data_IF_645926621686
#
_entry.id   IF_645926621686
#
_cell.length_a   1.000
_cell.length_b   1.000
_cell.length_c   1.000
_cell.angle_alpha   90.00
_cell.angle_beta   90.00
_cell.angle_gamma   90.00
#
_symmetry.space_group_name_H-M   'P 1'
#
loop_
_entity.id
_entity.type
_entity.pdbx_description
1 polymer ?
#
# COMPACT_ATOMS: atom_id res chain seq x y z
N UNK A 1 -32.54 -68.08 6.49
CA UNK A 1 -32.87 -66.53 6.61
C UNK A 1 -32.45 -66.23 5.25
N UNK A 2 -33.17 -65.28 4.51
CA UNK A 2 -33.32 -64.90 3.24
C UNK A 2 -32.35 -63.92 2.76
N UNK A 3 -31.31 -64.09 2.02
CA UNK A 3 -30.34 -63.66 1.57
C UNK A 3 -30.79 -62.38 0.87
N UNK A 4 -31.82 -62.68 0.26
CA UNK A 4 -32.32 -60.95 -0.39
C UNK A 4 -32.84 -59.89 0.15
N UNK A 5 -33.43 -60.22 1.63
CA UNK A 5 -33.33 -58.67 2.13
C UNK A 5 -32.12 -57.91 2.50
N UNK A 6 -30.96 -58.93 2.84
CA UNK A 6 -29.63 -58.55 3.52
C UNK A 6 -29.18 -57.44 2.50
N UNK A 7 -29.21 -57.52 1.39
CA UNK A 7 -28.30 -56.82 0.65
C UNK A 7 -28.78 -55.30 0.40
N UNK A 8 -30.07 -54.82 0.12
CA UNK A 8 -30.42 -53.52 0.15
C UNK A 8 -30.41 -52.49 1.06
N UNK A 9 -30.45 -53.39 2.54
CA UNK A 9 -30.22 -52.57 4.15
C UNK A 9 -28.87 -52.71 4.06
N UNK A 10 -28.13 -53.47 3.76
CA UNK A 10 -26.44 -52.97 4.01
C UNK A 10 -26.26 -52.11 2.79
N UNK A 11 -26.87 -51.76 1.50
CA UNK A 11 -26.37 -51.04 0.66
C UNK A 11 -26.66 -49.37 1.63
N UNK A 12 -28.01 -49.49 2.01
CA UNK A 12 -28.24 -48.47 2.14
C UNK A 12 -27.80 -47.51 3.35
N UNK A 13 -27.30 -48.61 4.57
CA UNK A 13 -25.90 -48.02 5.33
C UNK A 13 -24.82 -48.32 5.14
N UNK A 14 -24.90 -48.50 4.05
CA UNK A 14 -23.14 -48.03 3.69
C UNK A 14 -23.28 -46.54 3.06
N UNK A 15 -24.16 -46.72 1.87
CA UNK A 15 -24.80 -44.95 1.27
C UNK A 15 -25.11 -44.10 2.53
N UNK A 16 -25.84 -43.82 3.81
CA UNK A 16 -25.71 -43.36 4.94
C UNK A 16 -24.59 -43.15 5.40
N UNK A 17 -23.44 -44.19 5.51
CA UNK A 17 -22.75 -43.94 6.49
C UNK A 17 -21.79 -42.80 5.64
N UNK A 18 -21.35 -43.29 4.44
CA UNK A 18 -20.50 -42.56 3.56
C UNK A 18 -21.56 -41.28 3.15
N UNK A 19 -22.44 -41.14 3.13
CA UNK A 19 -22.86 -39.47 3.29
C UNK A 19 -22.52 -38.75 4.46
N UNK A 20 -22.90 -39.51 5.79
CA UNK A 20 -22.58 -38.83 7.12
C UNK A 20 -21.08 -38.22 7.59
N UNK A 21 -20.25 -39.30 6.31
CA UNK A 21 -18.45 -38.50 6.62
C UNK A 21 -18.29 -37.61 5.60
N UNK A 22 -19.07 -37.71 3.90
CA UNK A 22 -18.99 -36.94 3.06
C UNK A 22 -19.24 -35.50 3.27
N UNK A 23 -19.98 -35.29 3.72
CA UNK A 23 -20.79 -34.20 4.08
C UNK A 23 -20.08 -33.38 4.66
N UNK A 24 -19.30 -32.87 5.75
CA UNK A 24 -18.94 -32.24 6.92
C UNK A 24 -17.46 -32.39 5.71
N UNK A 25 -16.90 -32.77 5.24
CA UNK A 25 -15.34 -32.61 4.01
C UNK A 25 -15.72 -31.60 3.03
N UNK A 26 -17.13 -31.88 2.32
CA UNK A 26 -17.92 -30.85 1.65
C UNK A 26 -17.93 -29.41 1.69
N UNK A 27 -18.05 -29.18 3.17
CA UNK A 27 -18.59 -27.90 3.57
C UNK A 27 -17.27 -27.15 4.23
N UNK A 28 -16.16 -28.26 4.06
CA UNK A 28 -14.50 -27.64 4.70
C UNK A 28 -14.19 -26.58 3.62
N UNK A 29 -12.98 -25.58 4.18
CA UNK A 29 -12.07 -24.88 2.84
C UNK A 29 -11.07 -25.41 2.90
N UNK A 30 -10.89 -26.94 2.57
CA UNK A 30 -10.04 -27.89 2.75
C UNK A 30 -10.57 -28.57 1.20
N UNK A 31 -9.78 -28.86 0.34
CA UNK A 31 -9.57 -29.57 -1.00
C UNK A 31 -8.94 -30.67 -0.85
N UNK A 32 -9.80 -32.05 -0.53
CA UNK A 32 -9.40 -32.89 -0.61
C UNK A 32 -9.16 -33.98 -2.08
N UNK A 33 -8.41 -34.11 -2.12
CA UNK A 33 -7.74 -35.33 -3.38
C UNK A 33 -6.78 -36.46 -3.12
N UNK A 34 -7.50 -37.65 -4.02
CA UNK A 34 -6.05 -38.78 -3.91
C UNK A 34 -5.70 -38.63 -5.05
N UNK A 35 -4.55 -39.32 -5.39
CA UNK A 35 -3.42 -39.40 -6.18
C UNK A 35 -2.61 -40.95 -6.06
N UNK A 36 -2.76 -41.87 -7.47
CA UNK A 36 -2.03 -42.70 -7.10
C UNK A 36 -0.18 -42.77 -7.32
N UNK A 37 0.41 -43.96 -7.39
CA UNK A 37 1.84 -43.69 -7.68
C UNK A 37 2.29 -42.78 -8.45
N UNK A 38 2.03 -42.82 -10.04
CA UNK A 38 2.61 -41.80 -10.59
C UNK A 38 1.70 -40.38 -10.65
N UNK A 39 1.25 -40.05 -9.55
CA UNK A 39 0.44 -38.99 -9.61
C UNK A 39 -0.64 -38.43 -9.78
N UNK A 40 -1.49 -39.28 -10.93
CA UNK A 40 -2.73 -38.90 -11.53
C UNK A 40 -3.62 -39.07 -10.11
N UNK A 41 -4.99 -38.01 -10.32
CA UNK A 41 -5.53 -37.94 -9.92
C UNK A 41 -7.13 -39.18 -10.01
N UNK A 42 -7.07 -39.79 -9.12
CA UNK A 42 -7.87 -40.97 -8.79
C UNK A 42 -8.95 -40.29 -7.80
N UNK A 43 -9.13 -39.81 -7.12
CA UNK A 43 -10.10 -38.87 -6.70
C UNK A 43 -10.33 -37.83 -6.28
N UNK A 44 -11.48 -37.01 -6.05
CA UNK A 44 -11.28 -35.60 -5.47
C UNK A 44 -13.06 -35.21 -5.11
N UNK A 45 -12.74 -34.69 -3.73
CA UNK A 45 -13.60 -34.06 -2.93
C UNK A 45 -14.33 -32.95 -4.42
N UNK A 46 -15.51 -32.47 -3.93
CA UNK A 46 -16.74 -31.51 -4.76
C UNK A 46 -16.25 -30.33 -4.00
N UNK A 47 -15.39 -30.23 -3.09
CA UNK A 47 -14.67 -29.29 -2.47
C UNK A 47 -13.86 -28.59 -3.55
N UNK A 48 -13.41 -29.00 -3.93
CA UNK A 48 -12.90 -28.21 -5.22
C UNK A 48 -13.02 -27.42 -6.11
N UNK A 49 -14.75 -27.46 -6.71
CA UNK A 49 -15.25 -26.35 -7.46
C UNK A 49 -16.11 -25.40 -6.34
N UNK A 50 -15.68 -25.35 -5.35
CA UNK A 50 -16.44 -24.15 -4.77
C UNK A 50 -15.06 -23.02 -4.26
N UNK A 51 -13.91 -23.60 -4.15
CA UNK A 51 -12.26 -23.35 -3.83
C UNK A 51 -11.53 -22.96 -5.09
N UNK A 52 -11.07 -23.82 -5.61
CA UNK A 52 -10.83 -23.55 -6.98
C UNK A 52 -11.53 -22.85 -8.39
N UNK A 53 -12.81 -22.90 -8.55
CA UNK A 53 -13.90 -22.96 -9.63
C UNK A 53 -13.70 -24.03 -10.44
N UNK A 54 -13.05 -24.91 -10.17
CA UNK A 54 -12.91 -26.07 -11.37
C UNK A 54 -13.40 -27.78 -10.69
N UNK A 55 -13.94 -28.32 -12.14
CA UNK A 55 -14.77 -29.71 -11.89
C UNK A 55 -14.13 -30.44 -11.48
N UNK A 56 -14.68 -31.46 -10.58
CA UNK A 56 -13.92 -32.76 -9.75
C UNK A 56 -13.75 -33.61 -11.82
N UNK A 57 -14.69 -33.36 -12.38
CA UNK A 57 -14.11 -34.20 -13.86
C UNK A 57 -13.35 -33.84 -14.62
N UNK A 58 -12.82 -32.71 -14.49
CA UNK A 58 -11.87 -32.07 -15.46
C UNK A 58 -10.31 -32.32 -14.75
N UNK A 59 -10.33 -32.71 -13.37
CA UNK A 59 -9.13 -33.38 -12.63
C UNK A 59 -8.92 -34.56 -12.66
N UNK A 60 -9.97 -35.45 -12.86
CA UNK A 60 -9.61 -36.60 -12.59
C UNK A 60 -9.11 -37.15 -13.59
N UNK A 61 -7.91 -38.42 -13.97
CA UNK A 61 -6.82 -38.74 -14.35
C UNK A 61 -5.98 -38.25 -15.12
N UNK A 62 -6.32 -36.77 -14.64
CA UNK A 62 -4.81 -35.88 -14.85
C UNK A 62 -3.80 -36.03 -13.91
N UNK A 63 -2.66 -35.69 -14.38
CA UNK A 63 -1.49 -35.34 -13.56
C UNK A 63 -1.73 -34.72 -12.53
N UNK A 64 -1.15 -34.47 -11.24
CA UNK A 64 -1.68 -33.65 -10.22
C UNK A 64 -0.50 -31.90 -10.50
N UNK A 65 0.22 -32.00 -10.98
CA UNK A 65 0.71 -30.65 -11.05
C UNK A 65 0.21 -30.28 -12.71
N UNK A 66 -0.43 -31.00 -13.59
CA UNK A 66 -0.54 -29.84 -14.38
C UNK A 66 -1.83 -29.50 -14.64
N UNK A 67 -2.48 -30.41 -13.59
CA UNK A 67 -4.20 -30.37 -13.16
C UNK A 67 -4.23 -29.09 -12.36
N UNK A 68 -3.80 -28.86 -11.61
CA UNK A 68 -3.73 -27.60 -10.09
C UNK A 68 -2.54 -26.72 -10.86
N UNK A 69 -2.32 -26.45 -11.46
CA UNK A 69 -1.03 -25.52 -11.85
C UNK A 69 -0.32 -25.31 -10.58
N UNK A 70 0.51 -26.58 -9.83
CA UNK A 70 0.60 -25.85 -8.92
C UNK A 70 2.59 -25.05 -8.92
N UNK A 71 2.85 -23.93 -8.40
CA UNK A 71 3.94 -23.74 -8.31
C UNK A 71 5.32 -23.97 -7.88
N UNK A 72 4.83 -24.82 -6.96
CA UNK A 72 6.30 -25.39 -6.23
C UNK A 72 6.47 -26.53 -6.63
N UNK A 73 5.77 -27.00 -8.12
CA UNK A 73 6.11 -28.77 -8.41
C UNK A 73 7.64 -29.07 -8.01
N UNK A 74 8.94 -29.05 -8.31
CA UNK A 74 10.01 -29.55 -8.58
C UNK A 74 10.29 -29.62 -6.58
N UNK A 75 9.81 -29.04 -5.83
CA UNK A 75 10.03 -28.53 -3.97
C UNK A 75 8.91 -30.12 -3.98
N UNK A 76 8.07 -30.15 -4.05
CA UNK A 76 6.91 -31.14 -4.31
C UNK A 76 7.06 -32.42 -4.31
N UNK A 77 7.89 -32.54 -5.85
CA UNK A 77 8.41 -33.78 -6.15
C UNK A 77 9.69 -34.49 -5.21
N UNK A 78 10.40 -33.55 -4.81
CA UNK A 78 11.65 -33.89 -3.85
C UNK A 78 10.82 -34.15 -2.16
N UNK A 79 10.15 -34.15 -1.82
CA UNK A 79 9.49 -34.21 -0.52
C UNK A 79 8.64 -35.42 -0.69
N UNK A 80 8.05 -35.31 -1.92
CA UNK A 80 6.69 -36.86 -1.46
C UNK A 80 7.73 -37.73 -1.84
N UNK A 81 9.34 -38.22 -2.75
CA UNK A 81 10.29 -39.08 -2.97
C UNK A 81 10.56 -39.21 -1.52
N UNK A 82 10.76 -38.52 -0.59
CA UNK A 82 10.97 -38.45 1.21
C UNK A 82 10.51 -39.07 1.54
N UNK A 83 8.67 -39.36 1.53
CA UNK A 83 8.03 -39.98 1.97
C UNK A 83 7.96 -41.25 2.09
N UNK A 84 8.65 -41.84 0.54
CA UNK A 84 8.52 -43.01 0.15
C UNK A 84 10.16 -44.15 0.32
N UNK A 85 10.91 -43.10 0.83
CA UNK A 85 12.24 -43.69 0.87
C UNK A 85 12.27 -44.79 2.23
N UNK A 86 12.51 -46.10 1.62
CA UNK A 86 12.69 -47.43 2.89
C UNK A 86 13.30 -46.79 3.81
N UNK A 87 12.49 -46.91 4.93
CA UNK A 87 12.99 -46.07 6.74
C UNK A 87 12.72 -45.13 7.08
N UNK A 88 11.62 -44.15 5.85
CA UNK A 88 10.90 -43.23 6.61
C UNK A 88 10.39 -43.43 7.79
N UNK A 89 9.85 -43.04 9.08
CA UNK A 89 9.03 -42.67 9.78
C UNK A 89 8.28 -41.78 10.11
N UNK A 90 7.81 -41.03 8.73
CA UNK A 90 7.34 -39.89 8.32
C UNK A 90 6.01 -40.17 7.49
N UNK A 91 5.07 -40.16 7.73
CA UNK A 91 3.57 -41.19 7.10
C UNK A 91 2.65 -39.63 6.51
N UNK A 92 3.28 -38.40 7.11
CA UNK A 92 2.78 -37.18 6.54
C UNK A 92 4.23 -36.09 6.18
N UNK A 93 3.51 -35.13 5.33
CA UNK A 93 4.32 -34.08 5.24
C UNK A 93 3.17 -32.72 5.74
N UNK A 94 3.84 -31.37 6.06
CA UNK A 94 2.94 -30.30 5.66
C UNK A 94 4.05 -29.62 4.80
N UNK A 95 3.42 -28.50 4.22
CA UNK A 95 4.10 -27.71 2.81
C UNK A 95 2.98 -26.84 2.90
N UNK A 96 3.43 -25.36 2.52
CA UNK A 96 2.40 -24.52 2.01
C UNK A 96 2.82 -24.69 0.54
N UNK A 97 1.53 -24.38 -0.78
CA UNK A 97 1.61 -24.62 -1.66
C UNK A 97 1.22 -23.56 -2.40
N UNK A 98 1.36 -22.79 -3.74
CA UNK A 98 1.21 -21.86 -4.55
C UNK A 98 0.02 -22.66 -5.70
N UNK A 99 -1.04 -22.24 -6.01
CA UNK A 99 -1.75 -22.78 -7.41
C UNK A 99 -2.21 -21.43 -8.12
N UNK A 100 -1.95 -21.80 -9.37
CA UNK A 100 -2.52 -20.43 -10.12
C UNK A 100 -3.62 -20.46 -10.97
N UNK A 101 -4.54 -19.61 -10.61
CA UNK A 101 -5.91 -19.43 -10.79
C UNK A 101 -6.32 -18.62 -11.68
N UNK A 102 -7.52 -18.55 -12.57
CA UNK A 102 -7.79 -17.35 -13.67
C UNK A 102 -8.10 -16.04 -12.71
N UNK A 103 -8.14 -16.22 -11.07
CA UNK A 103 -8.43 -14.91 -10.42
C UNK A 103 -7.20 -15.14 -10.03
N UNK A 104 -5.89 -14.85 -10.21
CA UNK A 104 -5.03 -15.25 -9.65
C UNK A 104 -4.48 -16.59 -8.71
N UNK A 105 -2.78 -16.40 -8.11
CA UNK A 105 -2.98 -17.25 -7.30
C UNK A 105 -3.38 -17.21 -5.82
N UNK A 106 -3.67 -18.52 -5.47
CA UNK A 106 -4.16 -18.95 -4.54
C UNK A 106 -2.61 -19.25 -3.40
N UNK A 107 -2.83 -19.60 -2.14
CA UNK A 107 -1.73 -20.25 -1.61
C UNK A 107 -2.82 -21.05 -0.39
N UNK A 108 -2.20 -22.26 -0.20
CA UNK A 108 -2.54 -23.34 0.31
C UNK A 108 -1.65 -24.02 1.46
N UNK A 109 -2.04 -24.25 2.93
CA UNK A 109 -1.37 -24.90 3.58
C UNK A 109 -1.60 -27.06 3.45
N UNK A 110 -0.80 -27.19 2.83
CA UNK A 110 -1.36 -28.75 1.97
C UNK A 110 -0.47 -29.90 3.31
N UNK A 111 -1.51 -30.56 3.37
CA UNK A 111 -0.64 -31.67 4.31
C UNK A 111 -0.88 -33.20 3.46
N UNK A 112 -0.06 -33.62 3.42
CA UNK A 112 -0.05 -34.64 2.35
C UNK A 112 0.50 -36.15 3.47
N UNK A 113 -0.53 -37.00 2.85
CA UNK A 113 -0.55 -38.35 3.53
C UNK A 113 0.16 -39.22 2.54
N UNK A 114 1.15 -40.28 3.25
CA UNK A 114 1.66 -41.50 2.27
C UNK A 114 1.04 -42.69 2.57
N UNK A 115 0.03 -43.58 2.04
CA UNK A 115 -0.67 -44.71 1.84
C UNK A 115 -0.81 -45.16 0.50
N UNK A 116 0.37 -45.56 0.32
CA UNK A 116 0.89 -46.35 -1.02
C UNK A 116 1.26 -47.87 -0.24
N UNK A 117 1.01 -48.08 0.50
CA UNK A 117 0.52 -49.40 1.24
C UNK A 117 -0.69 -49.43 1.43
N UNK A 118 -1.59 -48.61 1.46
CA UNK A 118 -3.34 -48.97 1.43
C UNK A 118 -3.70 -49.80 0.33
N UNK A 119 -4.79 -50.68 0.58
CA UNK A 119 -4.90 -52.02 -0.09
C UNK A 119 -5.83 -50.98 -1.05
N UNK A 120 -6.91 -50.10 -0.99
CA UNK A 120 -7.85 -49.29 -1.57
C UNK A 120 -7.17 -47.87 -2.23
N UNK A 121 -6.14 -47.13 -1.39
CA UNK A 121 -5.91 -46.00 -2.35
C UNK A 121 -4.38 -46.59 -3.07
N UNK A 122 -3.26 -47.04 -2.42
CA UNK A 122 -1.97 -47.78 -3.23
C UNK A 122 -1.40 -45.81 -3.50
N UNK A 123 -1.77 -45.25 -3.13
CA UNK A 123 -0.93 -43.69 -3.56
C UNK A 123 -0.84 -42.65 -2.47
N UNK A 124 -1.18 -41.41 -2.53
CA UNK A 124 -0.79 -40.50 -1.71
C UNK A 124 -2.55 -39.60 -1.19
N UNK A 125 -2.76 -38.74 -0.11
CA UNK A 125 -3.75 -38.33 -0.01
C UNK A 125 -3.33 -36.38 0.21
N UNK A 126 -3.83 -35.91 -0.32
CA UNK A 126 -3.45 -34.34 -0.19
C UNK A 126 -4.63 -33.61 0.40
N UNK A 127 -4.49 -32.88 1.26
CA UNK A 127 -5.44 -31.82 2.18
C UNK A 127 -5.15 -30.01 2.14
N UNK A 128 -5.48 -29.81 1.12
CA UNK A 128 -4.87 -28.56 0.79
C UNK A 128 -6.29 -27.27 1.58
N UNK A 129 -5.68 -27.05 2.62
CA UNK A 129 -6.27 -25.83 3.48
C UNK A 129 -6.33 -24.36 2.61
N UNK A 130 -7.33 -23.85 2.06
CA UNK A 130 -6.92 -22.49 1.55
C UNK A 130 -6.16 -21.49 2.73
N UNK A 131 -5.40 -20.84 2.53
CA UNK A 131 -5.07 -19.59 3.38
C UNK A 131 -4.35 -18.54 2.87
N UNK A 132 -4.88 -18.59 1.73
CA UNK A 132 -4.61 -16.99 0.97
C UNK A 132 -5.07 -15.65 1.59
N UNK A 133 -6.29 -15.64 2.25
CA UNK A 133 -6.97 -14.68 2.84
C UNK A 133 -6.13 -14.28 4.14
N UNK A 134 -5.32 -15.27 4.58
CA UNK A 134 -4.66 -15.04 6.05
C UNK A 134 -3.19 -15.08 5.70
N UNK A 135 -2.63 -15.05 4.25
CA UNK A 135 -1.44 -14.75 4.09
C UNK A 135 -1.36 -13.53 3.60
N UNK A 136 -2.63 -12.84 2.83
CA UNK A 136 -2.43 -11.41 2.80
C UNK A 136 -2.86 -10.31 3.77
N UNK A 137 -3.81 -11.10 4.98
CA UNK A 137 -3.81 -10.37 6.18
C UNK A 137 -2.40 -10.40 6.78
N UNK A 138 -1.77 -11.30 6.59
CA UNK A 138 0.15 -11.06 7.36
C UNK A 138 0.83 -10.56 6.59
N UNK A 139 0.68 -10.59 5.42
CA UNK A 139 1.60 -9.64 4.46
C UNK A 139 1.11 -8.21 4.68
N UNK A 140 0.05 -7.72 4.76
CA UNK A 140 -0.32 -6.39 4.74
C UNK A 140 0.29 -5.72 6.31
N UNK A 141 0.17 -6.66 7.71
CA UNK A 141 0.65 -6.52 8.98
C UNK A 141 2.02 -6.73 8.54
N UNK A 142 2.78 -7.23 7.82
CA UNK A 142 3.90 -7.15 7.46
C UNK A 142 4.63 -5.56 7.57
N UNK A 143 3.64 -5.40 5.80
CA UNK A 143 4.47 -4.09 5.57
C UNK A 143 3.81 -2.86 6.21
N UNK A 144 2.48 -3.15 6.91
CA UNK A 144 2.52 -1.59 8.30
C UNK A 144 3.34 -1.74 9.06
N UNK A 145 4.02 -2.88 9.69
CA UNK A 145 4.99 -2.61 10.82
C UNK A 145 6.31 -2.14 10.25
N UNK A 146 6.32 -2.92 9.18
CA UNK A 146 7.69 -2.11 8.45
C UNK A 146 7.66 -0.33 7.92
N UNK A 147 6.10 0.05 7.54
CA UNK A 147 6.07 1.08 7.57
C UNK A 147 6.53 1.84 8.47
N UNK A 148 5.77 1.35 10.18
CA UNK A 148 5.53 1.93 11.22
C UNK A 148 7.20 2.38 11.68
N UNK A 149 7.73 1.37 11.53
CA UNK A 149 9.12 1.15 12.52
C UNK A 149 10.00 2.43 11.43
N UNK A 150 10.07 2.30 10.27
CA UNK A 150 10.58 2.94 9.07
C UNK A 150 10.16 4.71 9.48
N UNK A 151 8.70 4.61 9.58
CA UNK A 151 8.65 6.27 10.72
C UNK A 151 8.97 6.49 12.09
N UNK A 152 9.12 5.88 12.66
CA UNK A 152 9.25 6.04 14.28
C UNK A 152 11.39 6.24 13.83
N UNK A 153 11.77 5.25 13.35
CA UNK A 153 13.20 5.86 13.20
C UNK A 153 13.93 6.56 12.20
N UNK A 154 13.02 7.51 10.96
CA UNK A 154 13.53 8.76 10.53
C UNK A 154 12.73 9.65 11.10
N UNK A 155 11.49 9.50 12.16
CA UNK A 155 11.35 10.73 13.24
C UNK A 155 12.11 11.12 13.96
N UNK A 156 12.12 10.19 14.72
CA UNK A 156 13.57 10.00 15.32
C UNK A 156 14.74 11.30 14.89
N UNK A 157 14.90 10.32 13.62
CA UNK A 157 16.77 10.67 13.24
C UNK A 157 16.40 12.30 13.44
N UNK A 158 15.46 12.50 12.10
CA UNK A 158 15.18 13.88 11.84
C UNK A 158 15.02 14.84 13.08
N UNK A 159 14.32 14.23 14.59
CA UNK A 159 14.32 14.98 15.29
C UNK A 159 15.75 15.68 15.92
N UNK A 160 16.82 14.34 16.14
CA UNK A 160 18.05 14.74 16.67
C UNK A 160 18.92 15.29 16.14
N UNK A 161 18.95 15.24 14.94
CA UNK A 161 19.76 16.28 13.72
C UNK A 161 19.69 17.86 14.09
N UNK A 162 18.42 18.40 14.35
CA UNK A 162 18.54 19.85 14.52
C UNK A 162 18.96 20.20 16.11
N UNK A 163 18.42 19.55 16.93
CA UNK A 163 19.23 19.14 18.21
C UNK A 163 20.60 19.32 18.51
N UNK A 164 21.23 18.27 17.97
CA UNK A 164 22.37 18.46 18.41
C UNK A 164 23.63 19.40 17.84
N UNK A 165 22.77 19.92 16.15
CA UNK A 165 23.48 21.30 15.94
C UNK A 165 23.18 22.24 16.53
N UNK A 166 21.68 22.33 17.14
CA UNK A 166 21.34 23.78 18.41
C UNK A 166 22.60 23.05 19.94
N UNK A 167 22.81 22.42 20.58
CA UNK A 167 23.82 21.69 21.26
C UNK A 167 25.27 22.11 20.74
N UNK A 168 25.61 21.76 19.57
CA UNK A 168 27.28 22.63 18.94
C UNK A 168 27.05 23.52 18.84
N UNK A 169 26.29 24.07 18.46
CA UNK A 169 26.66 25.92 18.46
C UNK A 169 26.31 26.58 19.53
N UNK A 170 25.52 25.87 20.98
CA UNK A 170 25.97 26.81 21.79
C UNK A 170 27.10 26.36 22.47
N UNK A 171 27.59 25.10 22.67
CA UNK A 171 29.65 24.89 22.86
C UNK A 171 30.55 25.58 22.16
N UNK A 172 29.84 26.23 21.00
CA UNK A 172 31.03 27.39 20.16
C UNK A 172 30.87 28.43 20.68
N UNK A 173 29.59 29.28 21.06
CA UNK A 173 28.85 30.03 21.21
C UNK A 173 29.54 30.11 22.76
N UNK A 174 29.86 29.64 23.40
CA UNK A 174 30.58 29.85 25.14
C UNK A 174 31.96 29.69 24.80
N UNK A 175 32.72 29.54 23.86
CA UNK A 175 33.84 29.53 23.35
C UNK A 175 34.26 31.07 23.03
N UNK A 176 33.63 31.30 21.70
CA UNK A 176 34.14 32.27 20.81
C UNK A 176 33.92 33.79 21.20
N UNK A 177 32.64 33.97 22.54
CA UNK A 177 32.05 34.94 22.84
C UNK A 177 32.96 36.50 22.36
N UNK A 178 33.07 37.91 22.29
CA UNK A 178 31.55 38.41 22.17
C UNK A 178 31.58 38.17 20.45
N UNK A 179 32.34 38.06 19.58
CA UNK A 179 32.15 38.06 17.91
C UNK A 179 31.36 37.68 17.02
N UNK A 180 31.07 36.68 17.79
CA UNK A 180 30.10 35.69 16.77
C UNK A 180 28.92 35.42 16.94
N UNK A 181 28.56 36.08 18.06
CA UNK A 181 27.22 35.73 18.75
C UNK A 181 25.80 35.47 18.04
N UNK A 182 25.82 36.70 17.70
CA UNK A 182 24.53 37.04 17.02
C UNK A 182 24.37 35.97 15.35
N UNK A 183 25.74 35.49 14.77
CA UNK A 183 25.34 34.09 13.77
C UNK A 183 25.22 33.07 14.48
N UNK A 184 25.61 32.43 15.40
CA UNK A 184 25.59 31.27 15.87
C UNK A 184 24.08 31.63 16.43
N UNK A 185 23.32 32.51 17.28
CA UNK A 185 22.51 32.74 17.03
C UNK A 185 21.22 32.70 16.16
N UNK A 186 21.61 33.33 15.09
CA UNK A 186 20.39 33.23 13.64
C UNK A 186 20.47 31.33 13.57
N UNK A 187 21.86 30.57 13.40
CA UNK A 187 21.46 29.77 12.97
C UNK A 187 21.09 28.36 14.02
N UNK A 188 21.13 28.99 15.27
CA UNK A 188 20.09 28.20 16.35
C UNK A 188 18.86 28.26 16.12
N UNK A 189 18.50 29.77 16.02
CA UNK A 189 16.91 30.01 15.52
C UNK A 189 16.50 29.24 13.94
N UNK A 190 17.45 29.47 13.05
CA UNK A 190 16.99 28.54 12.00
C UNK A 190 16.92 27.15 12.30
N UNK A 191 17.37 26.37 13.10
CA UNK A 191 17.57 24.97 13.44
C UNK A 191 16.26 24.98 14.36
N UNK A 192 16.22 25.84 15.31
CA UNK A 192 14.67 25.39 16.15
C UNK A 192 13.48 25.60 15.04
N UNK A 193 13.50 26.63 14.06
CA UNK A 193 12.42 26.96 13.33
C UNK A 193 12.15 25.59 12.35
N UNK A 194 13.08 24.69 12.07
CA UNK A 194 13.32 23.53 11.48
C UNK A 194 12.63 22.63 12.25
N UNK A 195 12.85 22.20 13.32
CA UNK A 195 11.90 21.33 13.84
C UNK A 195 10.52 21.28 14.12
N UNK A 196 10.48 23.07 14.77
CA UNK A 196 8.92 23.09 14.65
C UNK A 196 8.13 23.09 13.55
N UNK A 197 8.66 23.27 12.56
CA UNK A 197 7.74 22.76 11.25
C UNK A 197 7.96 21.37 11.25
N UNK A 198 9.14 20.49 11.15
CA UNK A 198 8.70 19.09 11.42
C UNK A 198 7.52 18.56 12.39
N UNK A 199 7.63 18.88 13.36
CA UNK A 199 6.53 18.70 14.50
C UNK A 199 5.10 19.33 14.09
N UNK A 200 5.13 20.36 13.45
CA UNK A 200 3.54 20.56 12.61
C UNK A 200 3.28 19.51 11.75
N UNK A 201 4.05 19.74 10.83
CA UNK A 201 4.00 18.12 9.48
C UNK A 201 3.59 17.18 9.94
N UNK A 202 4.29 16.40 11.14
CA UNK A 202 4.03 14.94 12.01
C UNK A 202 3.19 15.34 12.53
N UNK A 203 2.24 16.35 13.42
CA UNK A 203 1.10 16.86 13.94
C UNK A 203 0.08 16.40 13.14
N UNK A 204 0.03 17.43 11.74
CA UNK A 204 -1.02 17.09 10.91
C UNK A 204 -1.17 15.69 10.52
N UNK A 205 -0.43 15.30 10.01
CA UNK A 205 -0.49 13.60 9.87
C UNK A 205 -1.26 12.92 10.51
N UNK A 206 -0.67 12.98 11.69
CA UNK A 206 -1.36 12.04 12.74
C UNK A 206 -3.06 12.33 12.93
N UNK A 207 -3.40 13.48 12.61
CA UNK A 207 -4.75 14.51 12.69
C UNK A 207 -5.79 13.84 11.77
N UNK A 208 -4.92 14.11 10.50
CA UNK A 208 -5.68 13.73 9.08
C UNK A 208 -6.02 12.56 9.25
N UNK A 209 -4.92 11.29 9.74
CA UNK A 209 -5.45 10.01 9.56
C UNK A 209 -6.86 9.66 10.74
N UNK A 210 -6.77 9.97 11.86
CA UNK A 210 -7.79 9.74 13.04
C UNK A 210 -9.38 10.59 12.77
N UNK A 211 -8.82 11.85 12.20
CA UNK A 211 -9.94 12.98 12.07
C UNK A 211 -11.18 12.29 11.04
N UNK A 212 -12.66 12.27 10.93
CA UNK A 212 -13.46 12.28 9.87
C UNK A 212 -13.07 13.02 9.42
N UNK A 213 -13.57 13.23 8.02
CA UNK A 213 -13.86 14.03 6.80
C UNK A 213 -14.82 15.31 7.32
N UNK A 214 -14.91 16.39 7.52
CA UNK A 214 -15.99 17.04 7.34
C UNK A 214 -16.11 18.03 6.20
N UNK A 215 -17.46 17.70 5.05
CA UNK A 215 -17.78 18.45 4.28
C UNK A 215 -18.46 19.65 4.61
N UNK A 216 -17.88 21.22 3.92
CA UNK A 216 -18.86 22.25 4.14
C UNK A 216 -18.27 22.50 2.71
N UNK A 217 -19.14 24.02 2.19
CA UNK A 217 -19.28 25.02 1.52
C UNK A 217 -18.18 25.99 1.29
N UNK A 218 -16.91 25.45 0.46
CA UNK A 218 -16.08 26.10 0.19
C UNK A 218 -15.89 27.54 -0.79
N UNK A 219 -15.27 28.61 0.05
CA UNK A 219 -15.26 29.50 -0.95
C UNK A 219 -13.63 29.57 -1.26
N UNK A 220 -13.40 28.78 -2.61
CA UNK A 220 -11.51 28.32 -3.17
C UNK A 220 -10.69 29.58 -3.27
N UNK A 221 -11.64 31.30 -3.81
CA UNK A 221 -11.06 32.48 -4.14
C UNK A 221 -10.58 32.95 -2.76
N UNK A 222 -10.94 32.84 -1.44
CA UNK A 222 -10.85 33.35 -0.17
C UNK A 222 -9.34 32.24 0.57
N UNK A 223 -9.78 30.86 -0.12
CA UNK A 223 -8.77 30.01 0.61
C UNK A 223 -7.29 29.98 -0.28
N UNK A 224 -7.34 30.71 -1.90
CA UNK A 224 -6.25 30.70 -2.23
C UNK A 224 -5.45 31.77 -1.45
N UNK A 225 -6.39 32.85 -1.71
CA UNK A 225 -5.66 34.27 -0.73
C UNK A 225 -4.95 33.86 0.45
N UNK A 226 -5.98 33.63 1.27
CA UNK A 226 -5.06 32.70 2.84
C UNK A 226 -3.73 31.98 3.10
N UNK A 227 -3.73 31.02 1.76
CA UNK A 227 -3.00 30.22 1.26
C UNK A 227 -1.44 31.17 0.90
N UNK A 228 -1.65 31.92 -0.33
CA UNK A 228 -0.91 33.05 -0.36
C UNK A 228 -0.26 33.77 0.49
N UNK A 229 -0.88 34.35 1.08
CA UNK A 229 -0.91 35.67 2.59
C UNK A 229 -0.06 34.70 3.86
N UNK A 230 0.10 33.57 3.64
CA UNK A 230 0.40 32.99 4.34
C UNK A 230 2.16 32.28 4.15
N UNK A 231 2.51 32.61 2.98
CA UNK A 231 3.46 32.47 2.55
C UNK A 231 4.43 33.95 1.99
N UNK A 232 3.88 35.07 1.99
CA UNK A 232 4.22 36.29 1.89
C UNK A 232 5.74 36.54 2.34
N UNK A 233 6.01 35.73 3.33
CA UNK A 233 7.64 36.48 3.98
C UNK A 233 8.53 35.35 3.60
N UNK A 234 8.35 34.30 2.44
CA UNK A 234 9.23 33.76 2.16
C UNK A 234 9.93 34.35 1.07
N UNK A 235 11.56 34.40 0.95
CA UNK A 235 11.88 35.01 0.12
C UNK A 235 12.14 35.40 -1.02
N UNK A 236 11.39 34.66 -1.79
CA UNK A 236 11.04 34.75 -3.35
C UNK A 236 9.90 34.93 -3.69
N UNK A 237 9.05 35.14 -2.89
CA UNK A 237 7.72 35.58 -2.93
C UNK A 237 7.40 36.56 -3.71
N UNK A 238 8.08 37.50 -3.61
CA UNK A 238 7.89 38.89 -3.94
C UNK A 238 8.45 38.96 -5.65
N UNK A 239 9.14 37.86 -6.37
CA UNK A 239 9.73 37.91 -7.57
C UNK A 239 8.88 36.93 -7.88
N UNK A 240 7.74 36.26 -7.96
CA UNK A 240 7.59 35.81 -8.60
C UNK A 240 5.28 36.10 -9.19
N UNK A 241 5.41 35.89 -10.30
CA UNK A 241 4.10 36.23 -10.59
C UNK A 241 2.93 35.29 -10.41
N UNK A 242 1.66 35.51 -10.26
CA UNK A 242 0.87 34.38 -9.35
C UNK A 242 -0.52 34.19 -10.27
N UNK A 243 -0.75 33.49 -10.75
CA UNK A 243 -1.85 33.77 -11.78
C UNK A 243 -3.11 32.98 -11.61
N UNK A 244 -4.06 33.75 -11.21
CA UNK A 244 -5.28 32.62 -10.25
C UNK A 244 -6.62 32.74 -11.78
N UNK A 245 -6.98 31.32 -11.89
CA UNK A 245 -7.95 30.93 -12.95
C UNK A 245 -9.06 30.10 -12.10
N UNK A 246 -10.09 30.32 -11.39
CA UNK A 246 -11.57 30.02 -10.93
C UNK A 246 -12.02 29.74 -11.79
N UNK A 247 -12.75 28.50 -12.34
CA UNK A 247 -14.03 28.16 -13.08
C UNK A 247 -14.96 27.54 -12.18
N UNK A 248 -15.70 28.38 -11.63
CA UNK A 248 -16.52 27.48 -10.80
C UNK A 248 -18.31 28.10 -11.31
N UNK A 249 -18.80 26.86 -12.18
CA UNK A 249 -20.21 27.28 -12.27
C UNK A 249 -21.08 26.65 -11.11
N UNK A 250 -20.77 26.15 -10.11
CA UNK A 250 -21.36 25.35 -9.48
C UNK A 250 -20.71 25.64 -7.36
N UNK A 251 -21.13 25.44 -6.75
CA UNK A 251 -20.27 25.79 -5.01
C UNK A 251 -19.66 24.48 -4.35
N UNK A 252 -18.41 24.44 -4.71
CA UNK A 252 -17.56 23.56 -4.15
C UNK A 252 -17.85 23.37 -2.70
N UNK A 253 -18.02 21.67 -2.28
CA UNK A 253 -18.38 21.25 -1.01
C UNK A 253 -16.93 20.19 -0.98
N UNK A 254 -16.11 19.79 0.18
CA UNK A 254 -15.13 19.72 0.90
C UNK A 254 -14.74 19.89 2.36
N UNK A 255 -13.57 19.35 2.84
CA UNK A 255 -13.01 20.15 3.76
C UNK A 255 -12.01 21.02 3.78
N UNK A 256 -12.24 22.08 4.45
CA UNK A 256 -11.54 22.91 4.65
C UNK A 256 -10.05 23.07 4.76
N UNK A 257 -9.94 22.35 6.08
CA UNK A 257 -8.67 22.39 6.83
C UNK A 257 -7.71 20.98 6.18
N UNK A 258 -8.16 20.12 5.26
CA UNK A 258 -7.28 19.67 4.48
C UNK A 258 -6.86 20.55 2.78
N UNK A 259 -8.20 20.60 2.48
CA UNK A 259 -7.54 21.86 1.27
C UNK A 259 -6.48 22.90 1.55
N UNK A 260 -6.59 23.47 2.82
CA UNK A 260 -5.37 24.41 3.39
C UNK A 260 -4.91 23.90 3.23
N UNK A 261 -4.37 22.57 3.48
CA UNK A 261 -2.93 21.49 3.69
C UNK A 261 -2.61 21.50 2.40
N UNK A 262 -3.71 20.80 1.51
CA UNK A 262 -2.81 20.95 0.13
C UNK A 262 -2.47 22.23 -0.16
N UNK A 263 -3.29 23.03 -0.13
CA UNK A 263 -2.61 24.15 -1.04
C UNK A 263 -1.44 24.91 -0.60
N UNK A 264 -1.11 25.21 0.79
CA UNK A 264 -0.04 25.48 1.63
C UNK A 264 1.24 24.97 1.19
N UNK A 265 0.92 23.42 1.28
CA UNK A 265 2.34 22.55 0.85
C UNK A 265 2.61 22.30 -1.01
N UNK A 266 1.70 22.53 -1.58
CA UNK A 266 1.83 22.88 -3.36
C UNK A 266 2.37 24.35 -3.39
N UNK A 267 2.09 25.88 -2.80
CA UNK A 267 2.55 26.96 -3.02
C UNK A 267 3.85 27.12 -2.05
N UNK A 268 4.31 26.48 -1.14
CA UNK A 268 5.35 26.58 -0.85
C UNK A 268 6.36 26.25 -1.36
N UNK A 269 6.12 24.99 -1.93
CA UNK A 269 6.99 23.87 -2.84
C UNK A 269 7.04 25.08 -3.81
N UNK A 270 6.27 25.40 -4.65
CA UNK A 270 6.64 26.01 -5.40
C UNK A 270 7.29 27.35 -5.54
N UNK A 271 7.21 27.76 -4.85
CA UNK A 271 7.22 29.06 -4.19
C UNK A 271 9.49 28.95 -3.58
N UNK A 272 9.65 27.82 -2.97
CA UNK A 272 10.48 27.54 -2.05
C UNK A 272 11.62 27.01 -3.76
N UNK A 273 11.49 26.24 -4.78
CA UNK A 273 11.35 25.87 -5.59
C UNK A 273 11.87 26.41 -7.06
N UNK A 274 11.63 27.71 -6.93
CA UNK A 274 11.20 28.75 -7.85
C UNK A 274 13.17 28.62 -8.93
N UNK A 275 13.47 28.79 -9.79
CA UNK A 275 14.43 28.82 -10.78
C UNK A 275 14.94 30.72 -10.93
N UNK A 276 15.62 30.66 -10.19
CA UNK A 276 16.40 31.62 -10.00
C UNK A 276 17.26 32.59 -11.39
N UNK A 277 17.23 31.43 -12.27
CA UNK A 277 17.97 31.65 -13.26
C UNK A 277 16.57 32.10 -14.24
N UNK A 278 15.49 32.83 -14.09
CA UNK A 278 14.46 32.86 -14.98
C UNK A 278 14.41 33.95 -14.79
N UNK A 279 13.82 34.84 -15.95
CA UNK A 279 13.63 36.13 -15.51
C UNK A 279 12.29 36.63 -15.69
N UNK A 280 11.34 35.29 -16.00
CA UNK A 280 9.98 35.30 -15.65
C UNK A 280 9.28 34.21 -14.67
N UNK A 281 9.40 34.05 -13.48
CA UNK A 281 8.90 33.19 -13.16
C UNK A 281 7.45 32.99 -12.76
N UNK A 282 6.37 32.28 -12.59
CA UNK A 282 5.70 32.28 -12.39
C UNK A 282 5.03 31.04 -11.19
N UNK A 283 3.59 31.19 -10.90
CA UNK A 283 2.89 30.22 -10.16
C UNK A 283 1.34 30.36 -10.52
N UNK A 284 1.10 28.91 -11.48
CA UNK A 284 -0.55 29.28 -11.79
C UNK A 284 -1.10 28.78 -10.94
N UNK A 285 -2.45 29.17 -10.50
CA UNK A 285 -3.11 28.23 -9.96
C UNK A 285 -4.53 28.07 -10.58
N UNK A 286 -4.70 27.12 -10.68
CA UNK A 286 -6.22 26.69 -11.74
C UNK A 286 -6.88 25.78 -11.46
N UNK A 287 -8.09 26.80 -11.11
CA UNK A 287 -9.15 25.53 -10.27
C UNK A 287 -10.87 25.34 -11.16
N UNK A 288 -11.20 23.83 -11.81
CA UNK A 288 -12.64 23.88 -11.93
C UNK A 288 -13.18 22.87 -11.69
N UNK A 289 -14.48 23.24 -12.37
CA UNK A 289 -15.38 21.34 -12.10
C UNK A 289 -15.39 20.78 -13.66
N UNK A 290 -15.06 19.53 -13.17
CA UNK A 290 -15.84 18.48 -14.12
C UNK A 290 -17.53 18.01 -14.17
N UNK A 291 -18.07 18.84 -15.02
CA UNK A 291 -19.82 18.53 -14.95
C UNK A 291 -20.05 17.55 -15.34
N UNK A 292 -19.20 16.27 -15.97
CA UNK A 292 -19.47 14.84 -15.86
C UNK A 292 -19.33 14.12 -14.94
N UNK A 293 -18.58 14.20 -14.03
CA UNK A 293 -17.82 13.81 -13.17
C UNK A 293 -18.27 13.52 -11.54
N UNK A 294 -18.36 15.02 -11.55
CA UNK A 294 -18.90 15.75 -9.88
C UNK A 294 -17.76 16.03 -9.48
N UNK A 295 -16.56 16.14 -9.92
CA UNK A 295 -15.11 16.24 -9.43
C UNK A 295 -15.13 17.51 -9.84
N UNK A 296 -13.92 18.32 -8.71
CA UNK A 296 -13.66 19.01 -9.19
C UNK A 296 -11.62 18.92 -9.42
N UNK A 297 -11.05 20.19 -10.10
CA UNK A 297 -9.74 19.93 -9.74
C UNK A 297 -9.03 20.71 -9.54
N UNK A 298 -7.75 20.62 -8.57
CA UNK A 298 -7.21 21.91 -7.98
C UNK A 298 -5.64 21.33 -8.60
N UNK A 299 -5.57 22.15 -9.87
CA UNK A 299 -4.05 22.29 -10.54
C UNK A 299 -2.95 23.46 -9.69
N UNK A 300 -1.40 23.39 -9.59
CA UNK A 300 -0.48 24.23 -9.36
C UNK A 300 0.09 23.89 -10.12
N UNK A 301 0.81 24.97 -11.37
CA UNK A 301 2.04 25.04 -12.27
C UNK A 301 2.55 25.98 -11.67
N UNK A 302 3.91 25.64 -11.52
CA UNK A 302 4.98 26.09 -11.60
C UNK A 302 6.20 26.09 -12.86
N UNK A 303 6.82 27.39 -13.28
CA UNK A 303 7.81 27.09 -14.24
C UNK A 303 9.73 27.05 -13.49
N UNK A 304 9.43 26.33 -12.09
CA UNK A 304 10.45 26.31 -11.13
C UNK A 304 11.62 25.06 -11.64
N UNK A 305 12.59 24.72 -10.83
CA UNK A 305 13.68 23.71 -10.92
C UNK A 305 13.24 22.21 -11.96
N UNK A 306 12.04 22.23 -11.60
CA UNK A 306 11.44 20.75 -11.94
C UNK A 306 12.20 19.89 -11.03
N UNK A 307 11.61 18.36 -11.39
CA UNK A 307 11.83 17.40 -10.78
C UNK A 307 12.76 16.21 -11.71
N UNK A 308 13.96 15.72 -11.39
CA UNK A 308 14.62 14.66 -12.43
C UNK A 308 13.56 13.15 -12.15
N UNK A 309 13.75 12.60 -13.15
CA UNK A 309 12.69 11.59 -13.97
C UNK A 309 12.47 10.41 -12.75
N UNK A 310 14.09 10.82 -12.25
CA UNK A 310 14.31 9.16 -11.29
C UNK A 310 13.70 9.45 -9.99
N UNK A 311 13.47 10.78 -9.71
CA UNK A 311 12.75 10.69 -8.34
C UNK A 311 11.00 11.22 -8.72
N UNK A 312 10.26 10.92 -10.03
CA UNK A 312 9.24 11.55 -9.42
C UNK A 312 8.28 10.48 -8.96
N UNK A 313 8.75 9.07 -8.89
CA UNK A 313 7.73 7.89 -8.23
C UNK A 313 8.10 7.89 -6.82
N UNK A 314 8.98 8.88 -6.12
CA UNK A 314 9.56 8.89 -4.54
C UNK A 314 9.16 10.41 -3.83
N UNK A 315 8.73 11.32 -4.94
CA UNK A 315 8.33 11.97 -4.62
C UNK A 315 7.54 12.60 -3.41
N UNK A 316 6.80 11.66 -3.32
CA UNK A 316 5.13 11.29 -2.46
C UNK A 316 5.75 10.33 -1.41
N UNK A 317 6.83 9.80 -1.22
CA UNK A 317 7.31 9.32 -0.23
C UNK A 317 7.86 10.00 1.44
N UNK A 318 7.62 9.23 2.45
CA UNK A 318 7.39 9.71 3.38
C UNK A 318 9.40 9.91 3.43
N UNK A 319 9.48 11.74 4.63
CA UNK A 319 10.84 12.06 4.38
C UNK A 319 11.68 12.07 3.08
N UNK A 320 11.11 11.98 1.83
CA UNK A 320 11.84 12.00 0.74
C UNK A 320 12.31 13.12 0.49
N UNK A 321 13.48 13.44 0.05
CA UNK A 321 14.10 15.03 -0.40
C UNK A 321 14.94 15.16 -1.29
N UNK A 322 14.92 15.13 -2.16
CA UNK A 322 16.04 15.61 -3.41
C UNK A 322 17.20 15.60 -3.50
N UNK A 323 17.18 16.28 -2.50
CA UNK A 323 18.78 17.10 -2.45
C UNK A 323 18.94 17.24 -0.86
N UNK A 324 19.66 17.07 0.33
CA UNK A 324 19.83 17.40 1.40
C UNK A 324 19.77 19.22 2.05
N UNK A 325 20.26 19.79 0.53
CA UNK A 325 20.50 21.11 0.49
C UNK A 325 18.78 21.81 0.65
N UNK A 326 17.89 21.13 0.23
CA UNK A 326 16.42 21.63 -0.24
C UNK A 326 15.86 22.00 1.19
N UNK A 327 15.04 22.86 1.71
CA UNK A 327 14.65 23.28 2.51
C UNK A 327 13.55 22.44 2.79
N UNK A 328 13.12 21.67 4.16
CA UNK A 328 12.03 21.60 4.44
C UNK A 328 11.87 19.95 5.28
N UNK A 329 10.59 19.18 5.67
CA UNK A 329 10.94 18.16 6.74
C UNK A 329 10.78 16.87 5.46
N UNK A 330 10.64 17.02 4.11
CA UNK A 330 10.06 15.84 3.57
C UNK A 330 9.11 14.96 3.50
N UNK A 331 7.82 16.18 4.60
CA UNK A 331 6.82 15.49 4.38
C UNK A 331 5.38 16.24 3.86
N UNK A 332 5.94 17.51 3.28
CA UNK A 332 4.88 18.09 2.49
C UNK A 332 4.08 17.09 1.87
N UNK A 333 4.96 16.99 0.66
CA UNK A 333 4.05 15.71 -0.36
C UNK A 333 3.21 14.50 -0.21
N UNK A 334 4.00 13.62 0.84
CA UNK A 334 3.50 13.08 1.38
C UNK A 334 2.52 13.31 2.40
N UNK A 335 2.25 14.15 2.90
CA UNK A 335 0.84 14.60 3.44
C UNK A 335 0.03 14.98 2.50
N UNK A 336 0.03 16.04 0.77
CA UNK A 336 -0.71 16.43 0.08
C UNK A 336 -1.28 14.49 -0.21
N UNK A 337 -0.16 14.14 -0.50
CA UNK A 337 -0.79 12.57 -0.77
C UNK A 337 -1.98 12.19 0.01
N UNK A 338 -1.80 12.04 1.27
CA UNK A 338 -2.72 11.51 2.36
C UNK A 338 -3.54 11.76 2.83
N UNK A 339 -3.85 13.23 2.43
CA UNK A 339 -4.96 14.46 2.45
C UNK A 339 -5.82 13.83 1.52
N UNK A 340 -5.41 13.62 -0.10
CA UNK A 340 -5.94 13.36 -1.27
C UNK A 340 -6.74 11.93 -1.40
N UNK A 341 -5.69 10.80 -0.62
CA UNK A 341 -6.22 9.75 -0.69
C UNK A 341 -7.29 9.66 0.41
N UNK A 342 -7.21 10.53 1.72
CA UNK A 342 -8.49 11.00 2.57
C UNK A 342 -9.74 11.11 2.12
N UNK A 343 -9.73 12.11 0.75
CA UNK A 343 -10.86 12.59 0.35
C UNK A 343 -11.15 11.84 -0.61
N UNK A 344 -10.73 10.96 -1.05
CA UNK A 344 -10.78 9.73 -2.02
C UNK A 344 -10.91 10.52 -3.39
N UNK A 345 -9.77 11.30 -3.59
CA UNK A 345 -9.21 11.75 -4.84
C UNK A 345 -8.18 11.44 -5.10
N UNK A 346 -7.81 11.85 -6.47
CA UNK A 346 -6.37 11.52 -7.61
C UNK A 346 -5.72 12.67 -7.48
N UNK A 347 -4.00 11.68 -7.42
CA UNK A 347 -3.48 13.44 -7.75
C UNK A 347 -2.02 12.86 -8.70
N UNK A 348 -2.00 13.79 -9.31
CA UNK A 348 -0.98 13.23 -11.20
C UNK A 348 -0.08 14.23 -11.40
N UNK A 349 1.37 14.01 -11.06
CA UNK A 349 2.59 14.61 -11.34
C UNK A 349 2.96 14.52 -12.63
N UNK A 350 3.14 16.13 -13.28
CA UNK A 350 3.99 16.64 -14.57
C UNK A 350 5.01 17.23 -14.04
N UNK A 351 6.60 16.80 -14.51
CA UNK A 351 7.48 17.44 -13.71
C UNK A 351 8.51 17.18 -15.15
N UNK A 352 9.49 17.88 -15.40
CA UNK A 352 10.41 17.60 -15.87
C UNK A 352 11.84 19.19 -15.42
N UNK A 353 12.95 18.69 -15.49
CA UNK A 353 14.11 19.17 -14.83
C UNK A 353 14.15 20.56 -15.31
N UNK A 354 14.23 21.87 -14.70
CA UNK A 354 14.29 22.87 -15.26
C UNK A 354 13.03 23.78 -16.32
N UNK A 355 12.14 22.70 -16.52
CA UNK A 355 10.48 23.00 -17.08
C UNK A 355 9.72 23.68 -16.04
N UNK A 356 9.69 23.00 -14.99
CA UNK A 356 9.07 23.34 -13.63
C UNK A 356 8.14 22.28 -13.49
N UNK A 357 6.99 22.43 -13.17
CA UNK A 357 5.81 21.43 -11.97
C UNK A 357 4.91 21.60 -12.26
N UNK A 358 3.59 20.91 -12.61
CA UNK A 358 2.94 20.88 -12.70
C UNK A 358 2.24 19.49 -11.77
N UNK A 359 1.67 19.86 -10.90
CA UNK A 359 0.45 18.94 -9.66
C UNK A 359 -1.11 19.08 -9.88
N UNK A 360 -1.67 18.01 -10.07
CA UNK A 360 -2.98 18.25 -10.80
C UNK A 360 -3.57 17.35 -9.49
N UNK A 361 -4.83 17.59 -8.86
CA UNK A 361 -5.72 16.95 -7.79
C UNK A 361 -6.96 16.97 -8.52
N UNK A 362 -7.39 15.70 -8.41
CA UNK A 362 -8.71 15.77 -8.60
C UNK A 362 -9.59 14.95 -7.83
N UNK A 363 -10.58 15.73 -7.02
CA UNK A 363 -11.58 15.65 -5.77
C UNK A 363 -12.78 15.28 -6.04
N UNK A 364 -13.65 14.36 -5.42
CA UNK A 364 -14.99 14.43 -5.41
C UNK A 364 -15.55 15.76 -4.54
N UNK A 365 -16.72 16.06 -5.27
CA UNK A 365 -17.46 17.03 -4.57
C UNK A 365 -18.59 16.47 -4.37
N UNK A 366 -18.49 17.19 -2.80
CA UNK A 366 -19.67 15.75 -1.40
C UNK A 366 -20.62 16.83 -1.68
N UNK A 367 -21.18 17.10 -3.18
CA UNK A 367 -22.97 17.77 -2.83
C UNK A 367 -24.03 17.01 -2.92
#
# INVERSE_FOLDING_TARGET
MDLSTARPHFQEALCRNEKKYRYPLERSYVVILLVDRELTITYVYDSVTSILKIKPAELLGRNLFEALYIVEHRRLSYLLDTLVQPGSTASSIREELSIETEEGTMHFDAAITNLLEDPVIAGFAFYLHNITDRKRSEEQLSRLNFELDSFVYKASHDMRAPLVNILGLIDIAQRDFPIQAMQYMDMMKRSVLRLDKFIFDLTQYSRNDRTKVESEKIDMSLLIMEAMEGQKFLPQFSSIDFEIDIRQDHPIYSDISRLRIILNNLLSNSIKYHDLRKEDPYIRISIWENPKTKEFVIQVKDNGIGIMEHYTDRVFDMFFRASDMAEGSGLGLYLVKKVVEKLKGKIDLKTREREGTMLTITLPNTR
#
